data_IF_164677804560
#
_entry.id   IF_164677804560
#
_cell.length_a   1.000
_cell.length_b   1.000
_cell.length_c   1.000
_cell.angle_alpha   90.00
_cell.angle_beta   90.00
_cell.angle_gamma   90.00
#
_symmetry.space_group_name_H-M   'P 1'
#
loop_
_entity.id
_entity.type
_entity.pdbx_description
1 polymer ?
#
# COMPACT_ATOMS: atom_id res chain seq x y z
N UNK A 1 -10.26 -65.44 6.32
CA UNK A 1 -8.75 -64.93 6.81
C UNK A 1 -9.03 -63.78 5.01
N UNK A 2 -9.80 -64.38 3.98
CA UNK A 2 -9.58 -63.78 2.45
C UNK A 2 -10.76 -62.80 2.73
N UNK A 3 -11.57 -62.92 3.27
CA UNK A 3 -12.74 -61.23 3.33
C UNK A 3 -12.69 -59.89 3.78
N UNK A 4 -11.69 -60.35 5.23
CA UNK A 4 -11.13 -59.34 5.63
C UNK A 4 -9.92 -58.76 5.06
N UNK A 5 -9.04 -59.27 4.05
CA UNK A 5 -7.98 -58.54 3.25
C UNK A 5 -9.07 -57.47 2.21
N UNK A 6 -10.11 -58.13 1.54
CA UNK A 6 -10.65 -56.48 0.58
C UNK A 6 -11.64 -55.84 0.96
N UNK A 7 -12.02 -56.24 2.25
CA UNK A 7 -12.69 -54.62 3.10
C UNK A 7 -11.32 -53.88 3.80
N UNK A 8 -10.76 -54.23 4.04
CA UNK A 8 -9.13 -53.55 4.52
C UNK A 8 -8.72 -52.01 3.15
N UNK A 9 -8.62 -52.63 1.77
CA UNK A 9 -8.46 -52.57 0.55
C UNK A 9 -9.07 -51.49 -0.02
N UNK A 10 -10.19 -51.66 -0.11
CA UNK A 10 -11.40 -51.15 -0.09
C UNK A 10 -11.34 -49.54 0.63
N UNK A 11 -11.13 -49.42 2.00
CA UNK A 11 -11.39 -48.64 2.72
C UNK A 11 -9.73 -47.91 2.78
N UNK A 12 -8.88 -48.70 2.40
CA UNK A 12 -7.23 -47.64 2.09
C UNK A 12 -7.42 -47.31 0.83
N UNK A 13 -8.08 -47.20 -0.39
CA UNK A 13 -8.98 -46.77 -1.66
C UNK A 13 -9.40 -45.84 -1.66
N UNK A 14 -10.63 -45.87 -0.47
CA UNK A 14 -11.35 -45.02 -0.48
C UNK A 14 -10.89 -43.64 0.47
N UNK A 15 -9.99 -44.03 1.46
CA UNK A 15 -8.95 -43.08 2.07
C UNK A 15 -8.18 -42.62 1.01
N UNK A 16 -6.84 -43.31 -0.19
CA UNK A 16 -6.33 -42.19 -0.65
C UNK A 16 -7.02 -41.88 -1.67
N UNK A 17 -8.07 -42.29 -2.36
CA UNK A 17 -8.92 -41.37 -3.31
C UNK A 17 -9.84 -39.75 -2.67
N UNK A 18 -9.92 -39.93 -1.21
CA UNK A 18 -10.28 -39.05 -0.83
C UNK A 18 -8.95 -38.00 -0.37
N UNK A 19 -8.07 -38.36 -0.35
CA UNK A 19 -6.89 -37.79 0.48
C UNK A 19 -6.14 -37.49 -1.17
N UNK A 20 -6.53 -38.08 -2.29
CA UNK A 20 -5.96 -37.26 -3.40
C UNK A 20 -7.04 -36.22 -3.81
N UNK A 21 -8.25 -36.28 -3.73
CA UNK A 21 -8.91 -35.13 -3.92
C UNK A 21 -9.21 -34.00 -3.20
N UNK A 22 -8.59 -34.10 -2.01
CA UNK A 22 -7.74 -33.01 -1.01
C UNK A 22 -6.72 -32.58 -1.11
N UNK A 23 -5.85 -33.51 -1.76
CA UNK A 23 -4.53 -32.81 -1.37
C UNK A 23 -4.28 -32.45 -3.44
N UNK A 24 -5.48 -32.25 -4.31
CA UNK A 24 -5.53 -31.44 -5.25
C UNK A 24 -5.79 -29.94 -5.15
N UNK A 25 -6.15 -29.58 -3.82
CA UNK A 25 -6.70 -27.93 -3.80
C UNK A 25 -5.41 -27.20 -2.80
N UNK A 26 -4.59 -27.41 -2.95
CA UNK A 26 -3.37 -26.03 -2.11
C UNK A 26 -1.48 -26.39 -2.84
N UNK A 27 -1.91 -26.20 -3.98
CA UNK A 27 -0.77 -26.07 -4.90
C UNK A 27 -0.20 -25.29 -5.80
N UNK A 28 -0.70 -23.78 -5.18
CA UNK A 28 -0.20 -22.86 -6.08
C UNK A 28 1.24 -22.67 -6.39
N UNK A 29 1.59 -22.56 -7.97
CA UNK A 29 2.92 -22.77 -8.37
C UNK A 29 3.32 -21.33 -8.44
N UNK A 30 4.91 -20.98 -7.29
CA UNK A 30 5.44 -19.77 -7.80
C UNK A 30 5.64 -19.38 -9.09
N UNK A 31 5.26 -18.60 -9.93
CA UNK A 31 5.76 -17.59 -11.21
C UNK A 31 7.00 -17.02 -11.13
N UNK A 32 8.14 -17.73 -10.91
CA UNK A 32 9.50 -16.75 -10.85
C UNK A 32 9.79 -16.50 -12.11
N UNK A 33 9.88 -15.62 -12.80
CA UNK A 33 10.08 -14.66 -14.14
C UNK A 33 11.71 -15.04 -14.13
N UNK A 34 12.01 -15.92 -15.24
CA UNK A 34 13.21 -16.17 -15.62
C UNK A 34 14.05 -14.77 -16.23
N UNK A 35 13.55 -13.68 -16.42
CA UNK A 35 13.91 -12.15 -16.71
C UNK A 35 13.43 -11.66 -15.71
N UNK A 36 14.71 -11.54 -14.65
CA UNK A 36 14.96 -10.83 -13.72
C UNK A 36 14.12 -9.26 -13.81
N UNK A 37 12.64 -9.46 -13.10
CA UNK A 37 11.92 -8.65 -12.91
C UNK A 37 11.13 -9.29 -11.20
N UNK A 38 11.15 -8.18 -10.64
CA UNK A 38 10.35 -8.37 -9.12
C UNK A 38 9.20 -9.02 -8.45
N UNK A 39 8.42 -9.28 -9.50
CA UNK A 39 7.21 -9.46 -8.69
C UNK A 39 6.80 -11.01 -8.81
N UNK A 40 6.10 -11.71 -7.57
CA UNK A 40 5.68 -12.78 -7.54
C UNK A 40 4.23 -12.51 -7.25
N UNK A 41 3.47 -13.33 -7.74
CA UNK A 41 2.34 -13.50 -7.81
C UNK A 41 1.53 -14.42 -7.33
N UNK A 42 0.66 -15.13 -6.28
CA UNK A 42 -0.18 -16.10 -5.90
C UNK A 42 -1.47 -15.63 -6.66
N UNK A 43 -2.24 -16.71 -6.46
CA UNK A 43 -4.20 -16.53 -7.33
C UNK A 43 -4.62 -17.98 -6.90
N UNK A 44 -5.68 -18.10 -6.54
CA UNK A 44 -6.68 -19.40 -6.63
C UNK A 44 -6.79 -20.09 -8.13
N UNK A 45 -6.11 -20.99 -7.97
CA UNK A 45 -5.83 -22.12 -9.12
C UNK A 45 -6.68 -21.98 -10.02
N UNK A 46 -8.15 -22.06 -10.11
CA UNK A 46 -9.41 -22.47 -10.93
C UNK A 46 -10.14 -21.11 -11.56
N UNK A 47 -9.78 -19.60 -12.41
CA UNK A 47 -10.22 -18.65 -12.50
C UNK A 47 -10.04 -18.91 -14.03
N UNK A 48 -11.12 -18.79 -14.83
CA UNK A 48 -10.68 -18.96 -16.35
C UNK A 48 -10.31 -17.54 -16.57
N UNK A 49 -9.81 -16.44 -16.08
CA UNK A 49 -9.32 -15.07 -16.28
C UNK A 49 -7.74 -15.87 -15.69
N UNK A 50 -7.26 -16.26 -14.63
CA UNK A 50 -5.88 -16.51 -13.78
C UNK A 50 -4.87 -15.75 -14.91
N UNK A 51 -4.63 -16.36 -16.30
CA UNK A 51 -3.39 -16.09 -17.02
C UNK A 51 -3.48 -14.72 -17.24
N UNK A 52 -4.56 -14.02 -17.67
CA UNK A 52 -4.61 -12.33 -17.63
C UNK A 52 -4.65 -11.52 -16.76
N UNK A 53 -5.02 -12.20 -15.36
CA UNK A 53 -4.98 -11.70 -13.94
C UNK A 53 -3.15 -11.74 -13.84
N UNK A 54 -2.81 -12.63 -14.19
CA UNK A 54 -0.49 -12.63 -13.93
C UNK A 54 -0.19 -11.91 -15.03
N UNK A 55 -0.99 -11.70 -16.07
CA UNK A 55 -0.18 -11.09 -17.26
C UNK A 55 -0.33 -9.46 -17.45
N UNK A 56 -1.49 -8.90 -16.34
CA UNK A 56 -1.74 -7.38 -15.73
C UNK A 56 -1.15 -7.28 -14.86
N UNK A 57 -0.76 -8.09 -13.78
CA UNK A 57 0.15 -7.85 -12.72
C UNK A 57 1.83 -7.70 -13.14
N UNK A 58 1.97 -8.36 -14.49
CA UNK A 58 3.57 -8.78 -14.62
C UNK A 58 3.64 -7.29 -15.82
N UNK A 59 2.56 -6.51 -16.42
CA UNK A 59 2.42 -5.27 -17.07
C UNK A 59 2.81 -4.54 -15.84
N UNK A 60 1.82 -3.97 -14.96
CA UNK A 60 1.91 -3.49 -13.65
C UNK A 60 3.49 -3.14 -13.10
N UNK A 61 3.65 -4.58 -12.66
CA UNK A 61 5.39 -4.38 -12.53
C UNK A 61 6.50 -3.82 -13.85
N UNK A 62 6.17 -3.79 -14.89
CA UNK A 62 7.15 -3.26 -15.80
C UNK A 62 6.71 -1.84 -15.75
N UNK A 63 5.43 -1.51 -15.47
CA UNK A 63 5.03 0.27 -15.79
C UNK A 63 6.09 0.46 -14.66
N UNK A 64 5.55 -0.31 -13.21
CA UNK A 64 6.37 0.65 -12.17
C UNK A 64 8.33 0.66 -11.80
N UNK A 65 8.66 -0.59 -12.67
CA UNK A 65 10.23 -0.41 -12.81
C UNK A 65 10.40 0.31 -13.92
N UNK A 66 9.93 0.57 -14.70
CA UNK A 66 9.92 1.96 -16.16
C UNK A 66 10.51 3.23 -15.48
N UNK A 67 9.66 3.58 -13.76
CA UNK A 67 9.81 4.37 -13.12
C UNK A 67 10.76 4.52 -12.09
N UNK A 68 10.28 3.42 -11.19
CA UNK A 68 11.38 3.21 -9.77
C UNK A 68 12.81 3.02 -9.75
N UNK A 69 13.78 3.42 -9.49
CA UNK A 69 15.19 2.54 -9.56
C UNK A 69 15.00 1.95 -7.94
N UNK A 70 14.82 0.69 -8.23
CA UNK A 70 14.57 -0.56 -6.55
C UNK A 70 16.06 -0.73 -6.26
N UNK A 71 16.83 -0.65 -5.33
CA UNK A 71 17.61 -0.99 -4.82
C UNK A 71 17.60 -2.67 -4.19
N UNK A 72 16.42 -2.82 -3.88
CA UNK A 72 16.25 -4.01 -3.33
C UNK A 72 14.99 -4.59 -4.13
N UNK A 73 14.44 -5.97 -4.66
CA UNK A 73 13.11 -6.25 -5.20
C UNK A 73 11.86 -5.98 -4.02
N UNK A 74 10.85 -5.17 -4.43
CA UNK A 74 9.34 -5.68 -3.75
C UNK A 74 8.81 -6.39 -4.27
N UNK A 75 8.75 -7.76 -2.73
CA UNK A 75 7.69 -8.79 -3.38
C UNK A 75 6.47 -8.41 -3.34
N UNK A 76 5.53 -8.57 -3.80
CA UNK A 76 4.17 -8.48 -3.56
C UNK A 76 3.23 -10.12 -3.62
N UNK A 77 2.43 -10.31 -2.97
CA UNK A 77 1.39 -11.31 -2.65
C UNK A 77 0.08 -10.76 -3.15
N UNK A 78 -0.48 -11.63 -3.74
CA UNK A 78 -1.98 -11.11 -4.16
C UNK A 78 -2.96 -12.13 -4.06
N UNK A 79 -3.75 -12.05 -3.98
CA UNK A 79 -5.38 -13.01 -3.95
C UNK A 79 -6.23 -12.13 -5.05
N UNK A 80 -6.69 -13.20 -6.13
CA UNK A 80 -7.89 -12.83 -7.16
C UNK A 80 -8.55 -13.74 -7.54
N UNK A 81 -10.00 -13.07 -6.46
CA UNK A 81 -11.04 -14.21 -6.59
C UNK A 81 -12.44 -13.64 -6.38
N UNK A 82 -13.40 -14.30 -6.96
CA UNK A 82 -15.12 -13.62 -6.57
C UNK A 82 -14.70 -13.21 -5.15
N UNK A 83 -15.23 -12.44 -4.65
CA UNK A 83 -15.19 -11.94 -3.16
C UNK A 83 -16.71 -12.30 -2.60
N UNK A 84 -17.15 -12.50 -3.63
CA UNK A 84 -19.01 -13.06 -3.33
C UNK A 84 -19.42 -14.79 -3.90
N UNK A 85 -17.77 -15.29 -4.23
CA UNK A 85 -18.12 -16.43 -4.69
C UNK A 85 -18.86 -18.01 -3.64
N UNK A 86 -18.27 -17.42 -2.49
CA UNK A 86 -19.00 -18.47 -1.22
C UNK A 86 -20.41 -18.26 -0.51
N UNK A 87 -20.49 -16.44 -0.35
CA UNK A 87 -21.87 -15.79 0.15
C UNK A 87 -22.56 -15.45 -0.36
N UNK A 88 -23.84 -16.35 -0.27
CA UNK A 88 -24.92 -16.33 -1.15
C UNK A 88 -25.49 -14.78 -0.24
N UNK A 89 -25.55 -14.35 0.64
CA UNK A 89 -25.99 -13.01 0.86
C UNK A 89 -24.88 -11.79 0.71
N UNK A 90 -23.94 -12.19 0.07
CA UNK A 90 -23.16 -10.54 -0.64
C UNK A 90 -24.03 -10.03 -1.46
N UNK A 91 -24.39 -8.49 -0.66
CA UNK A 91 -25.10 -7.33 -1.19
C UNK A 91 -24.28 -6.75 -0.42
N UNK A 92 -25.20 -5.27 -0.90
CA UNK A 92 -24.10 -4.09 -0.66
C UNK A 92 -22.82 -3.61 -1.25
N UNK A 93 -22.08 -3.17 -0.69
CA UNK A 93 -20.74 -2.24 -0.71
C UNK A 93 -19.74 -3.49 -0.92
N UNK A 94 -19.45 -4.47 -0.08
CA UNK A 94 -18.14 -5.43 -0.44
C UNK A 94 -18.80 -6.18 -1.71
N UNK A 95 -19.99 -6.26 -2.27
CA UNK A 95 -20.07 -6.68 -3.62
C UNK A 95 -19.30 -6.52 -4.89
N UNK A 96 -19.37 -4.65 -4.74
CA UNK A 96 -18.51 -3.48 -5.90
C UNK A 96 -17.21 -3.57 -5.02
N UNK A 97 -16.80 -3.52 -4.25
CA UNK A 97 -15.43 -3.32 -3.53
C UNK A 97 -14.26 -3.96 -5.03
N UNK A 98 -13.99 -2.78 -5.64
CA UNK A 98 -12.64 -4.10 -6.52
C UNK A 98 -11.68 -4.50 -6.19
N UNK A 99 -11.12 -4.14 -4.83
CA UNK A 99 -9.82 -4.67 -4.00
C UNK A 99 -9.27 -3.59 -3.77
N UNK A 100 -7.88 -4.52 -3.32
CA UNK A 100 -7.17 -3.30 -2.57
C UNK A 100 -5.33 -3.69 -2.58
N UNK A 101 -4.71 -3.24 -2.22
CA UNK A 101 -3.51 -3.40 -1.65
C UNK A 101 -2.62 -2.27 -0.95
N UNK A 102 -1.90 -2.98 0.13
CA UNK A 102 -1.30 -2.49 1.39
C UNK A 102 -0.02 -3.11 1.78
N UNK A 103 1.00 -2.33 2.63
CA UNK A 103 1.91 -2.88 2.70
C UNK A 103 2.12 -3.90 3.73
N UNK A 104 2.47 -4.81 3.67
CA UNK A 104 2.32 -6.14 4.76
C UNK A 104 2.90 -5.48 6.06
N UNK A 105 3.71 -4.75 6.41
CA UNK A 105 4.47 -4.37 7.34
C UNK A 105 4.78 -2.98 7.08
N UNK A 106 4.48 -1.81 8.24
CA UNK A 106 5.39 -0.56 8.73
C UNK A 106 6.49 -0.57 9.33
N UNK A 107 7.42 -0.17 9.49
CA UNK A 107 8.40 0.09 10.44
C UNK A 107 7.96 1.83 11.02
N UNK A 108 8.31 1.53 11.98
CA UNK A 108 8.35 2.95 13.11
C UNK A 108 9.62 3.60 13.38
N UNK A 109 10.46 4.56 11.95
CA UNK A 109 11.58 5.07 12.19
C UNK A 109 11.72 5.94 12.45
N UNK A 110 12.69 6.72 13.14
CA UNK A 110 12.89 8.12 13.42
C UNK A 110 13.46 9.08 12.50
N UNK A 111 12.75 10.26 11.88
CA UNK A 111 12.82 10.93 10.63
C UNK A 111 13.86 12.19 10.75
N UNK A 112 13.69 12.79 9.61
CA UNK A 112 15.34 13.91 10.18
C UNK A 112 15.00 15.13 10.95
N UNK A 113 13.96 15.48 11.02
CA UNK A 113 13.16 16.16 11.83
C UNK A 113 13.09 15.56 13.38
N UNK A 114 13.59 14.63 13.34
CA UNK A 114 13.44 13.90 14.72
C UNK A 114 11.81 13.49 15.13
N UNK A 115 11.24 13.32 14.54
CA UNK A 115 9.80 12.64 14.92
C UNK A 115 9.40 11.04 14.30
N UNK A 116 9.28 10.05 14.87
CA UNK A 116 8.48 8.79 14.49
C UNK A 116 7.93 8.79 13.95
N UNK A 117 7.72 7.94 12.16
CA UNK A 117 6.86 8.05 11.38
C UNK A 117 6.92 6.51 11.35
N UNK A 118 5.55 6.08 10.41
CA UNK A 118 5.58 4.90 9.68
C UNK A 118 5.82 4.76 8.53
N UNK A 119 6.45 3.61 8.05
CA UNK A 119 7.40 3.60 6.79
C UNK A 119 7.18 2.43 6.19
N UNK A 120 6.00 1.94 5.02
CA UNK A 120 6.21 0.93 4.21
C UNK A 120 7.80 0.00 4.55
N UNK A 121 7.08 -1.34 4.48
CA UNK A 121 8.70 -1.96 3.92
C UNK A 121 8.62 -1.80 2.40
N UNK A 122 8.43 -1.93 1.62
CA UNK A 122 8.62 -1.64 0.20
C UNK A 122 9.63 -0.47 -0.05
N UNK A 123 9.27 0.56 0.91
CA UNK A 123 10.19 1.91 1.25
C UNK A 123 11.20 1.80 2.09
N UNK A 124 11.35 1.43 3.14
CA UNK A 124 12.52 0.77 3.94
C UNK A 124 13.67 0.15 3.08
N UNK A 125 13.57 -1.17 2.86
CA UNK A 125 14.34 -2.03 1.77
C UNK A 125 15.08 -1.36 1.01
N UNK A 126 14.72 0.34 0.66
CA UNK A 126 15.13 1.30 -0.38
C UNK A 126 16.18 1.92 0.58
N UNK A 127 16.50 2.02 2.04
CA UNK A 127 17.69 2.96 2.03
C UNK A 127 18.28 1.81 2.47
N UNK A 128 19.36 3.22 2.81
CA UNK A 128 20.78 1.91 3.14
C UNK A 128 21.40 1.91 4.66
N UNK A 129 20.65 1.11 5.53
CA UNK A 129 20.86 1.34 6.57
C UNK A 129 22.44 0.64 6.71
N UNK A 130 22.88 0.65 8.09
CA UNK A 130 24.11 0.02 8.61
C UNK A 130 24.47 -1.54 8.67
N UNK A 131 22.73 -1.81 9.08
CA UNK A 131 21.90 -3.13 9.37
C UNK A 131 20.89 -3.45 8.70
N UNK A 132 20.53 -3.75 7.92
CA UNK A 132 19.05 -4.42 7.37
C UNK A 132 18.58 -4.51 8.42
N UNK A 133 17.31 -4.28 8.89
CA UNK A 133 16.07 -4.52 9.78
C UNK A 133 15.22 -6.46 9.42
N UNK A 134 15.00 -7.12 9.71
CA UNK A 134 14.10 -8.31 9.16
C UNK A 134 13.09 -8.00 8.64
N UNK A 135 13.15 -8.00 7.36
CA UNK A 135 12.10 -8.04 6.18
C UNK A 135 11.08 -9.09 6.56
N UNK A 136 9.79 -9.20 6.79
CA UNK A 136 8.74 -9.84 6.01
C UNK A 136 8.62 -10.28 4.74
N UNK A 137 8.01 -11.63 4.77
CA UNK A 137 7.17 -11.74 3.58
C UNK A 137 5.89 -11.34 3.18
N UNK A 138 5.29 -11.20 2.21
CA UNK A 138 5.29 -10.64 1.45
C UNK A 138 6.04 -8.94 2.23
N UNK A 139 6.57 -7.78 1.34
CA UNK A 139 6.99 -6.65 1.58
C UNK A 139 4.81 -5.62 1.28
N UNK A 140 4.61 -6.42 0.18
CA UNK A 140 2.89 -5.93 -0.30
C UNK A 140 1.76 -7.34 0.02
N UNK A 141 0.66 -6.60 0.55
CA UNK A 141 -0.26 -7.53 0.36
C UNK A 141 -1.74 -6.99 -0.11
N UNK A 142 -2.34 -8.04 -1.26
CA UNK A 142 -3.55 -6.71 -2.21
C UNK A 142 -4.58 -8.12 -2.51
N UNK A 143 -5.86 -7.74 -2.32
CA UNK A 143 -6.89 -8.56 -2.59
C UNK A 143 -7.52 -8.05 -3.44
N UNK A 144 -8.37 -9.01 -4.75
CA UNK A 144 -8.81 -8.22 -6.29
C UNK A 144 -10.05 -9.51 -6.66
N UNK A 145 -11.50 -8.33 -6.43
CA UNK A 145 -12.67 -9.01 -6.43
C UNK A 145 -13.24 -9.00 -7.95
N UNK A 146 -12.45 -10.37 -8.40
CA UNK A 146 -12.89 -10.99 -10.08
C UNK A 146 -14.44 -11.45 -10.26
N UNK A 147 -15.17 -11.02 -9.02
CA UNK A 147 -16.79 -11.06 -9.14
C UNK A 147 -17.21 -9.77 -10.45
N UNK A 148 -15.99 -8.69 -10.07
CA UNK A 148 -16.60 -7.17 -11.39
C UNK A 148 -16.11 -7.47 -12.81
N UNK A 149 -17.11 -7.22 -13.40
CA UNK A 149 -16.78 -7.00 -15.04
C UNK A 149 -15.77 -6.14 -15.53
N UNK A 150 -14.49 -7.06 -15.69
CA UNK A 150 -13.45 -6.29 -15.73
C UNK A 150 -13.25 -6.29 -17.45
N UNK A 151 -12.29 -5.52 -17.92
CA UNK A 151 -11.61 -5.71 -19.13
C UNK A 151 -10.19 -5.86 -19.17
N UNK A 152 -9.54 -6.58 -20.31
CA UNK A 152 -8.22 -7.01 -20.11
C UNK A 152 -7.45 -6.42 -21.57
N UNK A 153 -5.79 -6.50 -21.27
CA UNK A 153 -5.39 -5.56 -22.97
C UNK A 153 -5.86 -6.40 -24.25
N UNK A 154 -5.93 -7.77 -24.29
CA UNK A 154 -6.90 -8.85 -25.09
C UNK A 154 -7.67 -9.02 -25.71
N UNK A 155 -8.81 -8.46 -24.49
CA UNK A 155 -10.23 -8.25 -24.65
C UNK A 155 -10.69 -7.60 -26.16
N UNK A 156 -12.03 -7.85 -26.67
CA UNK A 156 -12.64 -6.48 -27.78
C UNK A 156 -12.45 -5.24 -27.17
N UNK A 157 -12.54 -4.17 -27.45
CA UNK A 157 -13.01 -3.12 -27.23
C UNK A 157 -13.60 -2.80 -26.11
N UNK A 158 -13.43 -2.34 -24.96
CA UNK A 158 -14.12 -1.67 -23.38
C UNK A 158 -15.17 -1.36 -23.58
N UNK A 159 -15.97 -2.36 -23.08
CA UNK A 159 -17.68 -1.74 -22.89
C UNK A 159 -17.70 -0.62 -21.69
N UNK A 160 -18.90 0.12 -21.58
CA UNK A 160 -18.98 1.43 -21.16
C UNK A 160 -19.35 0.71 -19.50
N UNK A 161 -19.36 -0.63 -18.97
CA UNK A 161 -19.68 -1.37 -18.17
C UNK A 161 -18.90 -1.94 -17.67
N UNK A 162 -17.30 -1.81 -18.13
CA UNK A 162 -15.90 -2.88 -17.64
C UNK A 162 -15.31 -1.98 -16.93
N UNK A 163 -14.21 -2.62 -16.19
CA UNK A 163 -13.21 -1.77 -15.90
C UNK A 163 -11.85 -2.50 -16.16
N UNK A 164 -10.51 -1.24 -16.62
CA UNK A 164 -9.33 -1.60 -16.86
C UNK A 164 -9.09 -2.39 -15.70
N UNK A 165 -8.26 -3.52 -15.72
CA UNK A 165 -8.03 -4.44 -14.53
C UNK A 165 -6.34 -4.04 -13.92
N UNK A 166 -5.91 -3.77 -15.26
CA UNK A 166 -4.40 -3.32 -15.24
C UNK A 166 -4.37 -1.55 -14.50
N UNK A 167 -5.39 -1.18 -14.70
CA UNK A 167 -5.45 0.52 -14.22
C UNK A 167 -5.60 0.50 -12.41
N UNK A 168 -6.61 -0.17 -12.06
CA UNK A 168 -6.83 -0.98 -10.94
C UNK A 168 -5.62 -1.61 -10.16
N UNK A 169 -5.18 -2.65 -10.92
CA UNK A 169 -3.55 -3.26 -10.17
C UNK A 169 -2.53 -1.98 -10.03
N UNK A 170 -2.47 -1.09 -10.64
CA UNK A 170 -1.60 -0.23 -10.85
C UNK A 170 -1.77 0.93 -9.66
N UNK A 171 -3.14 1.49 -9.92
CA UNK A 171 -3.83 2.26 -8.38
C UNK A 171 -3.27 1.46 -7.35
N UNK A 172 -3.78 0.23 -6.84
CA UNK A 172 -3.72 -0.27 -5.65
C UNK A 172 -2.40 -0.61 -5.12
N UNK A 173 -1.22 -0.85 -6.00
CA UNK A 173 0.19 -0.83 -5.84
C UNK A 173 0.98 0.54 -5.43
N UNK A 174 0.16 1.27 -5.75
CA UNK A 174 0.72 2.52 -5.40
C UNK A 174 0.61 3.06 -3.74
N UNK A 175 -0.52 2.27 -3.11
CA UNK A 175 -1.61 2.25 -1.72
C UNK A 175 0.21 1.52 -0.90
N UNK A 176 -0.07 0.35 -1.81
CA UNK A 176 0.97 -0.46 -1.24
C UNK A 176 3.23 0.06 -1.03
N UNK A 177 2.76 0.75 -1.74
CA UNK A 177 4.08 1.44 -1.80
C UNK A 177 4.15 2.71 -0.51
N UNK A 178 3.11 2.86 -0.79
CA UNK A 178 2.93 4.45 1.33
C UNK A 178 2.24 5.70 0.06
N UNK A 179 1.40 5.20 -1.05
CA UNK A 179 0.10 6.51 -1.14
C UNK A 179 -0.97 6.21 -0.14
N UNK A 180 -0.45 6.92 1.27
CA UNK A 180 -1.78 6.25 2.43
C UNK A 180 -1.59 7.30 3.50
N UNK A 181 -2.65 7.90 3.87
CA UNK A 181 -2.32 9.07 4.93
C UNK A 181 -2.27 8.02 6.37
N UNK A 182 -1.85 7.94 7.42
CA UNK A 182 -2.48 7.66 9.14
C UNK A 182 -3.68 8.42 9.01
N UNK A 183 -3.99 9.51 8.42
CA UNK A 183 -5.32 9.85 9.22
C UNK A 183 -6.63 9.24 9.11
N UNK A 184 -7.34 9.26 9.79
CA UNK A 184 -8.12 8.05 9.65
C UNK A 184 -9.26 8.27 11.20
N UNK A 185 -10.98 8.15 11.03
CA UNK A 185 -11.71 8.05 12.34
C UNK A 185 -11.22 7.21 13.47
N UNK A 186 -9.97 5.91 13.06
CA UNK A 186 -9.69 5.20 14.23
C UNK A 186 -10.30 4.68 15.25
N UNK A 187 -11.45 4.60 14.97
CA UNK A 187 -12.89 4.65 15.79
C UNK A 187 -14.00 3.74 15.23
N UNK A 188 -14.06 2.22 16.66
CA UNK A 188 -14.56 1.29 16.17
C UNK A 188 -16.85 1.60 16.13
N UNK A 189 -16.37 3.13 16.22
CA UNK A 189 -18.03 3.39 16.54
C UNK A 189 -18.01 4.44 14.85
N UNK A 190 -18.32 3.82 14.21
CA UNK A 190 -18.34 5.04 12.42
C UNK A 190 -19.08 6.02 12.55
N UNK A 191 -20.14 6.45 13.59
CA UNK A 191 -20.50 7.44 13.85
C UNK A 191 -19.23 8.88 14.06
N UNK A 192 -18.06 8.29 14.73
CA UNK A 192 -17.14 9.27 15.16
C UNK A 192 -16.65 10.61 13.78
N UNK A 193 -17.25 11.83 14.46
CA UNK A 193 -17.24 13.38 14.31
C UNK A 193 -15.70 13.71 14.22
N UNK A 194 -14.58 13.23 14.39
CA UNK A 194 -13.15 13.51 14.33
C UNK A 194 -12.24 12.67 13.60
N UNK A 195 -11.17 13.14 13.09
CA UNK A 195 -9.93 12.28 12.40
C UNK A 195 -9.35 12.39 13.36
N UNK A 196 -8.12 11.55 13.58
CA UNK A 196 -6.42 11.18 14.19
C UNK A 196 -5.77 10.40 13.11
N UNK A 197 -4.31 10.58 13.57
CA UNK A 197 -3.23 9.79 12.77
C UNK A 197 -3.36 8.54 13.61
N UNK A 198 -2.53 7.36 13.04
CA UNK A 198 -2.88 6.06 14.02
C UNK A 198 -2.56 5.64 15.03
N UNK A 199 -3.30 5.81 16.13
CA UNK A 199 -3.38 5.73 17.42
C UNK A 199 -2.73 4.29 17.86
N UNK A 200 -1.63 4.22 18.57
CA UNK A 200 -0.16 3.30 18.57
C UNK A 200 -0.10 2.81 20.22
N UNK A 201 -0.18 1.79 20.02
CA UNK A 201 0.46 0.76 21.80
C UNK A 201 1.35 -0.05 21.93
N UNK A 202 2.16 -0.01 22.91
CA UNK A 202 3.30 -0.75 23.47
C UNK A 202 3.36 -2.20 23.29
N UNK A 203 1.82 -3.15 23.02
CA UNK A 203 2.14 -4.03 23.92
C UNK A 203 1.66 -4.61 22.50
N UNK A 204 0.70 -3.66 21.55
CA UNK A 204 0.31 -4.28 20.01
C UNK A 204 0.25 -3.70 19.13
N UNK A 205 0.83 -3.21 18.36
CA UNK A 205 0.85 -1.81 16.83
C UNK A 205 -0.37 -2.55 16.29
N UNK A 206 -1.11 -4.01 16.30
CA UNK A 206 -2.41 -4.13 15.45
C UNK A 206 -3.32 -4.28 16.12
N UNK A 207 -3.88 -3.94 17.37
CA UNK A 207 -4.58 -3.66 18.42
C UNK A 207 -6.16 -3.21 17.83
N UNK A 208 -5.96 -2.40 17.51
CA UNK A 208 -7.35 -1.31 16.64
C UNK A 208 -8.19 -1.97 15.94
N UNK A 209 -7.28 -3.59 15.01
CA UNK A 209 -8.30 -3.82 14.35
C UNK A 209 -9.43 -4.53 14.55
N UNK A 210 -10.19 -5.07 13.94
CA UNK A 210 -11.38 -5.32 14.81
C UNK A 210 -11.61 -6.84 14.97
N UNK A 211 -10.76 -7.99 14.34
CA UNK A 211 -10.65 -9.27 14.76
C UNK A 211 -9.83 -9.14 16.38
N UNK A 212 -8.99 -8.69 16.46
CA UNK A 212 -8.41 -8.20 17.55
C UNK A 212 -8.67 -7.22 18.86
N UNK A 213 -10.02 -6.75 18.33
CA UNK A 213 -10.35 -5.68 19.26
C UNK A 213 -10.78 -6.02 20.82
N UNK A 214 -9.94 -5.92 21.69
CA UNK A 214 -10.87 -5.91 22.81
C UNK A 214 -11.11 -4.77 23.88
N UNK A 215 -11.96 -4.49 24.01
CA UNK A 215 -12.94 -3.24 24.78
C UNK A 215 -12.31 -2.98 25.97
N UNK A 216 -11.65 -4.43 26.97
CA UNK A 216 -11.12 -4.06 28.49
C UNK A 216 -9.70 -4.55 28.22
N UNK A 217 -9.22 -4.88 27.12
CA UNK A 217 -7.78 -4.95 27.43
C UNK A 217 -6.70 -3.74 27.23
N UNK A 218 -6.44 -3.35 28.55
CA UNK A 218 -5.56 -2.56 29.22
C UNK A 218 -3.87 -2.32 28.27
N UNK A 219 -4.05 -1.35 27.52
CA UNK A 219 -2.53 -1.48 26.75
C UNK A 219 -1.59 -0.06 27.34
N UNK A 220 -0.75 0.50 27.02
CA UNK A 220 0.41 1.47 27.27
C UNK A 220 -0.06 2.28 26.25
N UNK A 221 -0.55 3.63 25.70
CA UNK A 221 -0.66 4.14 24.57
C UNK A 221 0.53 4.45 24.04
N UNK A 222 1.63 4.69 22.84
CA UNK A 222 2.78 5.57 22.39
C UNK A 222 2.25 6.86 22.13
N UNK A 223 1.31 6.87 21.54
CA UNK A 223 0.24 8.64 21.37
C UNK A 223 -0.17 7.85 19.60
N UNK A 224 -0.18 9.49 18.80
CA UNK A 224 -0.65 8.96 17.11
C UNK A 224 0.72 9.08 16.62
N UNK A 225 0.48 8.10 15.54
CA UNK A 225 1.93 8.59 14.79
C UNK A 225 1.31 8.84 13.06
N UNK A 226 2.23 9.37 12.65
CA UNK A 226 2.06 9.28 10.86
C UNK A 226 2.17 8.40 10.13
N UNK A 227 2.11 8.48 9.04
CA UNK A 227 3.08 7.47 7.85
C UNK A 227 4.09 8.42 7.30
N UNK A 228 4.82 7.86 7.04
CA UNK A 228 5.96 9.10 6.01
C UNK A 228 5.09 9.76 4.99
N UNK A 229 3.62 9.52 4.71
CA UNK A 229 2.95 10.03 3.73
C UNK A 229 2.39 11.47 4.24
N UNK A 230 2.33 11.53 5.31
CA UNK A 230 2.01 12.85 5.92
C UNK A 230 2.37 13.98 6.43
N UNK A 231 4.11 13.38 6.37
CA UNK A 231 5.30 14.47 6.78
C UNK A 231 5.08 15.30 5.62
N UNK A 232 4.63 14.90 4.38
CA UNK A 232 4.50 16.05 3.28
C UNK A 232 2.99 16.41 2.94
N UNK A 233 2.50 16.17 3.79
CA UNK A 233 0.91 16.93 3.44
C UNK A 233 0.87 18.02 4.45
N UNK A 234 0.23 19.13 4.14
CA UNK A 234 0.37 20.81 3.98
C UNK A 234 -0.85 21.43 3.71
N UNK A 235 -1.36 22.13 4.87
CA UNK A 235 -2.46 22.97 4.13
C UNK A 235 -2.20 23.83 3.59
N UNK A 236 -3.02 23.55 2.21
CA UNK A 236 -3.00 24.78 0.45
C UNK A 236 -3.07 26.22 1.01
N UNK A 237 -3.91 26.85 2.23
CA UNK A 237 -3.93 27.92 2.06
C UNK A 237 -3.28 28.68 3.06
N UNK A 238 -2.25 27.85 3.96
CA UNK A 238 -1.00 28.44 4.47
C UNK A 238 -0.01 27.98 4.79
N UNK A 239 0.32 26.71 3.89
CA UNK A 239 1.61 26.00 3.64
C UNK A 239 2.10 25.36 4.98
N UNK A 240 1.24 25.46 6.06
CA UNK A 240 1.80 24.83 7.04
C UNK A 240 2.04 23.47 7.14
N UNK A 241 3.02 22.37 7.58
CA UNK A 241 2.21 21.29 7.55
C UNK A 241 1.47 20.39 8.24
N UNK A 242 0.80 19.35 8.19
CA UNK A 242 -0.64 18.70 9.02
C UNK A 242 0.09 18.27 10.28
N UNK A 243 1.70 17.69 10.09
CA UNK A 243 2.49 17.21 11.08
C UNK A 243 2.28 18.11 12.29
N UNK A 244 2.28 19.64 12.25
CA UNK A 244 2.00 20.71 13.27
C UNK A 244 0.96 20.01 14.29
N UNK A 245 -0.39 19.67 13.59
CA UNK A 245 -1.22 19.20 14.61
C UNK A 245 -1.01 17.89 15.33
N UNK A 246 -0.33 17.44 14.55
CA UNK A 246 -0.14 16.07 15.18
C UNK A 246 0.36 15.80 16.41
N UNK A 247 1.56 16.87 16.64
CA UNK A 247 2.29 17.00 17.47
C UNK A 247 1.23 17.57 18.87
N UNK A 248 0.47 18.70 18.24
CA UNK A 248 -0.52 19.00 19.17
C UNK A 248 -1.15 17.88 19.36
N UNK A 249 -1.84 17.16 18.87
CA UNK A 249 -2.83 15.99 19.31
C UNK A 249 -1.63 15.05 20.73
N UNK A 250 -0.59 15.18 20.11
CA UNK A 250 0.22 14.00 21.07
C UNK A 250 0.62 14.73 22.57
N UNK A 251 0.64 16.05 22.15
CA UNK A 251 0.35 16.56 24.49
C UNK A 251 -0.98 16.21 24.70
N UNK A 252 -1.88 15.03 24.26
CA UNK A 252 -2.58 14.50 25.05
C UNK A 252 -1.72 13.35 25.85
N UNK A 253 -0.90 13.14 25.43
CA UNK A 253 -0.25 11.92 26.26
C UNK A 253 1.34 12.18 26.77
N UNK A 254 1.62 13.61 27.36
CA UNK A 254 1.96 14.11 28.23
C UNK A 254 2.48 13.35 29.33
N UNK A 255 1.39 12.67 30.07
CA UNK A 255 1.45 12.00 31.03
C UNK A 255 1.11 10.56 30.57
N UNK A 256 1.26 9.80 30.85
CA UNK A 256 1.62 7.81 30.93
C UNK A 256 0.32 7.32 31.12
N UNK A 257 -0.78 7.55 29.46
CA UNK A 257 -2.01 7.03 28.99
C UNK A 257 -2.32 5.75 29.47
N UNK A 258 -2.23 4.62 30.48
CA UNK A 258 -2.92 3.37 30.43
C UNK A 258 -4.35 3.15 30.53
N UNK A 259 -4.87 2.30 29.93
CA UNK A 259 -6.05 2.38 29.98
C UNK A 259 -7.07 1.48 28.47
N UNK A 260 -8.07 1.05 28.82
CA UNK A 260 -8.87 0.37 27.75
C UNK A 260 -9.12 1.76 26.05
N UNK A 261 -9.45 1.02 25.27
CA UNK A 261 -9.69 2.11 24.36
C UNK A 261 -10.99 3.10 25.20
N UNK A 262 -11.83 2.17 25.45
CA UNK A 262 -12.85 3.19 26.05
C UNK A 262 -12.91 4.07 26.67
N UNK A 263 -11.50 4.24 27.83
CA UNK A 263 -11.29 4.51 28.88
C UNK A 263 -10.08 6.02 27.88
N UNK A 264 -9.69 5.86 26.95
CA UNK A 264 -8.53 6.90 26.11
C UNK A 264 -9.89 7.58 25.18
N UNK A 265 -10.96 7.13 24.53
CA UNK A 265 -12.16 7.59 23.82
C UNK A 265 -12.50 9.30 25.21
N UNK A 266 -13.18 8.28 25.90
CA UNK A 266 -13.96 9.50 26.72
C UNK A 266 -12.85 10.66 27.07
N UNK A 267 -11.67 9.98 27.81
CA UNK A 267 -10.64 11.45 28.55
C UNK A 267 -10.45 12.09 26.94
N UNK A 268 -10.12 11.48 26.29
CA UNK A 268 -9.98 11.91 24.39
C UNK A 268 -10.87 13.39 23.72
N UNK A 269 -12.06 12.63 24.20
CA UNK A 269 -13.29 13.82 23.93
C UNK A 269 -13.11 14.73 24.70
N UNK A 270 -13.20 14.61 25.70
CA UNK A 270 -13.14 15.69 26.96
C UNK A 270 -11.93 16.53 27.11
N UNK A 271 -10.71 16.19 26.56
CA UNK A 271 -9.59 16.75 26.03
C UNK A 271 -9.41 18.30 25.27
N UNK A 272 -8.53 18.89 25.20
CA UNK A 272 -8.38 20.11 24.44
C UNK A 272 -8.12 19.54 22.98
N UNK A 273 -7.77 18.30 22.69
CA UNK A 273 -7.17 17.87 21.69
C UNK A 273 -8.05 17.54 20.65
N UNK A 274 -9.40 17.16 21.47
CA UNK A 274 -10.05 16.82 20.53
C UNK A 274 -10.75 17.38 19.47
N UNK A 275 -10.74 19.02 20.01
CA UNK A 275 -11.10 20.41 19.08
C UNK A 275 -9.87 19.99 17.56
N UNK A 276 -9.33 19.82 17.50
CA UNK A 276 -8.29 19.76 16.81
C UNK A 276 -8.20 18.63 15.39
N UNK A 277 -9.08 17.39 15.84
CA UNK A 277 -9.10 15.93 15.93
C UNK A 277 -10.52 16.44 14.87
N UNK A 278 -11.11 17.03 15.53
CA UNK A 278 -12.68 17.69 15.03
C UNK A 278 -12.41 18.83 13.44
N UNK A 279 -11.35 19.69 13.58
CA UNK A 279 -10.76 20.67 12.94
C UNK A 279 -10.34 20.09 11.96
N UNK A 280 -9.57 19.07 12.12
CA UNK A 280 -8.97 18.31 10.76
C UNK A 280 -9.89 17.33 9.86
N UNK A 281 -10.83 17.10 10.29
CA UNK A 281 -12.10 16.43 10.01
C UNK A 281 -12.63 17.29 8.87
N UNK A 282 -13.03 18.77 9.69
CA UNK A 282 -13.59 19.19 8.95
C UNK A 282 -12.90 19.81 7.49
N UNK A 283 -11.54 20.19 7.40
CA UNK A 283 -10.66 20.54 7.04
C UNK A 283 -10.40 19.21 5.77
N UNK A 284 -10.54 18.25 6.00
CA UNK A 284 -10.38 17.06 4.97
C UNK A 284 -11.36 16.61 4.26
N UNK A 285 -12.91 17.57 4.57
CA UNK A 285 -13.95 16.91 3.81
C UNK A 285 -14.39 18.64 3.10
N UNK A 286 -13.51 19.36 3.24
CA UNK A 286 -13.35 20.78 2.20
C UNK A 286 -12.56 21.15 1.25
N UNK A 287 -12.83 21.66 -0.38
CA UNK A 287 -12.55 21.08 -1.56
C UNK A 287 -10.76 21.43 -1.23
N UNK A 288 -9.86 21.27 -1.73
CA UNK A 288 -8.67 21.59 -2.08
C UNK A 288 -7.87 22.58 -1.17
N UNK A 289 -8.18 21.95 0.26
CA UNK A 289 -7.45 22.52 1.54
C UNK A 289 -6.41 21.89 1.80
N UNK A 290 -6.10 20.55 1.29
CA UNK A 290 -4.92 20.07 2.09
C UNK A 290 -3.99 19.03 0.62
N UNK A 291 -3.15 19.27 0.60
CA UNK A 291 -2.34 18.55 -0.93
C UNK A 291 -0.74 18.12 -0.26
N UNK A 292 0.19 17.64 -0.98
CA UNK A 292 1.02 16.89 -0.65
C UNK A 292 2.55 17.47 -1.69
N UNK A 293 3.19 18.25 -0.76
CA UNK A 293 4.87 18.95 -1.33
C UNK A 293 5.23 17.92 -1.81
N UNK A 294 6.41 18.20 -2.52
CA UNK A 294 7.42 17.09 -3.14
C UNK A 294 8.59 17.72 -2.99
N UNK A 295 9.94 17.25 -3.28
CA UNK A 295 11.17 17.34 -2.61
C UNK A 295 11.78 18.91 -2.91
N UNK A 296 11.46 19.04 -4.01
CA UNK A 296 11.89 20.38 -5.33
C UNK A 296 11.03 21.80 -4.42
N UNK A 297 9.77 21.67 -3.56
CA UNK A 297 9.26 22.65 -2.54
C UNK A 297 10.01 22.61 -1.22
N UNK A 298 10.14 21.15 -0.99
CA UNK A 298 10.81 21.43 0.88
C UNK A 298 11.80 22.05 0.73
N UNK A 299 12.69 22.21 -0.35
CA UNK A 299 14.23 22.93 -0.22
C UNK A 299 14.09 24.17 -0.59
N UNK A 300 12.82 24.86 -1.42
CA UNK A 300 13.06 26.32 -1.60
C UNK A 300 11.57 26.95 -0.78
N UNK A 301 10.99 26.56 -0.30
CA UNK A 301 10.01 26.97 0.31
C UNK A 301 10.20 27.57 2.11
N UNK A 302 10.33 29.01 2.31
CA UNK A 302 10.97 30.50 3.03
C UNK A 302 9.84 30.79 4.28
N UNK A 303 8.27 30.52 3.76
CA UNK A 303 6.95 30.51 4.50
C UNK A 303 6.14 31.14 3.78
N UNK A 304 4.77 31.03 4.21
CA UNK A 304 3.42 31.06 3.40
C UNK A 304 2.59 30.10 2.65
N UNK A 305 1.36 30.63 2.15
CA UNK A 305 0.88 29.44 1.38
C UNK A 305 2.01 28.90 -0.16
N UNK A 306 1.24 27.73 -0.51
CA UNK A 306 1.59 27.29 -1.41
C UNK A 306 1.11 27.72 -2.85
N UNK A 307 1.39 27.77 -4.02
CA UNK A 307 0.35 27.82 -5.04
C UNK A 307 -0.11 26.35 -5.28
N UNK A 308 -1.65 26.66 -5.32
CA UNK A 308 -1.97 24.98 -5.55
C UNK A 308 -1.67 23.89 -7.17
N UNK A 309 -1.06 24.65 -7.81
CA UNK A 309 -0.48 23.63 -9.37
C UNK A 309 0.77 23.52 -8.85
N UNK A 310 1.60 23.83 -8.00
CA UNK A 310 2.96 23.39 -7.85
C UNK A 310 2.56 21.65 -6.67
N UNK A 311 1.31 21.79 -6.07
CA UNK A 311 1.30 20.68 -4.96
C UNK A 311 0.62 19.40 -5.32
N UNK A 312 0.54 18.06 -4.87
CA UNK A 312 0.05 17.11 -5.34
C UNK A 312 -1.36 17.04 -4.56
N UNK A 313 -2.62 18.17 -4.89
CA UNK A 313 -3.94 18.04 -4.19
C UNK A 313 -4.13 16.58 -3.83
N UNK A 314 -4.93 16.43 -2.69
CA UNK A 314 -5.47 15.30 -1.88
C UNK A 314 -6.89 15.25 -2.20
N UNK A 315 -7.92 14.80 -2.05
CA UNK A 315 -9.13 14.36 -2.44
C UNK A 315 -9.88 14.79 -1.15
N UNK A 316 -10.58 16.06 -0.71
CA UNK A 316 -11.09 16.60 0.23
C UNK A 316 -12.67 17.21 -0.39
N UNK A 317 -12.99 16.59 -1.30
CA UNK A 317 -14.22 17.04 -2.15
C UNK A 317 -15.23 16.93 -1.73
N UNK A 318 -15.23 15.36 -0.93
CA UNK A 318 -16.59 14.93 0.03
C UNK A 318 -16.99 16.25 1.29
N UNK A 319 -18.20 16.28 1.52
CA UNK A 319 -19.06 16.79 2.59
C UNK A 319 -19.08 15.74 3.81
N UNK A 320 -18.76 14.38 3.36
CA UNK A 320 -18.70 13.12 4.42
C UNK A 320 -16.93 13.07 4.28
N UNK A 321 -16.11 12.95 5.62
CA UNK A 321 -15.04 12.04 5.50
C UNK A 321 -15.10 10.57 5.25
N UNK A 322 -14.84 9.94 4.36
CA UNK A 322 -14.66 8.47 3.91
C UNK A 322 -13.40 8.17 4.44
N UNK A 323 -13.39 7.50 5.49
CA UNK A 323 -11.61 6.68 5.71
C UNK A 323 -10.81 6.05 4.24
N UNK A 324 -11.53 5.60 3.33
CA UNK A 324 -11.30 5.00 2.66
C UNK A 324 -10.87 5.80 1.05
N UNK A 325 -11.48 6.75 1.06
CA UNK A 325 -11.50 7.82 0.15
C UNK A 325 -10.99 9.10 0.11
N UNK A 326 -11.14 9.60 1.28
CA UNK A 326 -11.14 10.95 1.81
C UNK A 326 -9.00 11.18 2.12
N UNK A 327 -8.92 11.91 1.35
CA UNK A 327 -7.22 12.39 1.48
C UNK A 327 -6.09 11.44 1.27
N UNK A 328 -6.68 10.39 1.27
CA UNK A 328 -5.58 8.46 0.64
C UNK A 328 -5.71 8.69 -0.72
N UNK A 329 -6.41 9.97 -1.57
CA UNK A 329 -6.45 9.72 -2.95
C UNK A 329 -6.73 11.37 -3.80
N UNK A 330 -6.12 11.34 -5.07
CA UNK A 330 -6.14 12.94 -5.53
C UNK A 330 -7.25 13.47 -6.15
N UNK A 331 -7.55 14.68 -5.75
CA UNK A 331 -8.89 15.67 -6.02
C UNK A 331 -9.21 15.05 -7.77
N UNK A 332 -10.13 14.51 -7.81
CA UNK A 332 -11.03 13.94 -9.12
C UNK A 332 -10.93 14.93 -10.28
N UNK A 333 -11.38 16.05 -9.83
CA UNK A 333 -11.55 17.39 -10.76
C UNK A 333 -10.23 18.09 -11.20
N UNK A 334 -9.64 18.19 -10.53
CA UNK A 334 -7.84 18.50 -10.50
C UNK A 334 -7.32 17.79 -11.77
N UNK A 335 -7.78 16.15 -11.47
CA UNK A 335 -6.50 15.18 -11.98
C UNK A 335 -7.29 14.24 -12.90
N UNK A 336 -8.84 14.73 -13.60
CA UNK A 336 -9.38 13.77 -14.75
C UNK A 336 -8.52 14.35 -15.68
N UNK A 337 -8.43 13.98 -16.55
CA UNK A 337 -7.90 14.34 -18.58
C UNK A 337 -6.73 14.99 -17.87
N UNK A 338 -5.60 14.18 -17.05
CA UNK A 338 -4.30 15.16 -16.35
C UNK A 338 -3.61 13.90 -16.52
N UNK A 339 -2.17 14.00 -16.49
CA UNK A 339 -1.25 13.19 -16.77
C UNK A 339 -1.33 11.96 -15.09
N UNK A 340 -1.62 12.86 -14.36
CA UNK A 340 -1.64 12.79 -12.56
C UNK A 340 -3.26 11.84 -12.48
N UNK A 341 -3.67 11.31 -13.22
CA UNK A 341 -4.97 10.68 -13.01
C UNK A 341 -4.65 9.28 -12.16
N UNK A 342 -3.55 8.91 -12.19
CA UNK A 342 -4.21 7.55 -11.66
C UNK A 342 -4.67 7.53 -10.36
N UNK A 343 -4.10 8.15 -8.64
CA UNK A 343 -4.64 8.05 -7.81
C UNK A 343 -5.56 8.60 -7.52
N UNK A 344 -6.42 8.87 -8.65
CA UNK A 344 -8.24 9.13 -8.37
C UNK A 344 -8.63 8.56 -7.75
N UNK A 345 -9.64 8.85 -6.41
CA UNK A 345 -10.90 8.04 -6.10
C UNK A 345 -11.58 7.02 -6.93
N UNK A 346 -11.90 6.85 -8.19
CA UNK A 346 -12.46 6.48 -9.00
C UNK A 346 -11.68 5.99 -10.40
N UNK A 347 -12.53 4.85 -10.87
CA UNK A 347 -11.92 4.06 -12.06
C UNK A 347 -12.93 4.43 -12.71
N UNK A 348 -13.21 4.95 -14.03
CA UNK A 348 -14.12 5.03 -14.60
C UNK A 348 -14.48 3.77 -15.60
N UNK A 349 -15.77 3.09 -15.39
CA UNK A 349 -16.16 2.13 -16.46
C UNK A 349 -16.09 2.65 -18.09
N UNK A 350 -15.55 1.59 -18.65
CA UNK A 350 -15.45 2.24 -20.16
C UNK A 350 -14.45 2.68 -20.39
N UNK A 351 -13.50 3.13 -19.85
CA UNK A 351 -12.52 3.83 -19.77
C UNK A 351 -10.65 2.92 -19.58
N UNK A 352 -10.27 2.64 -20.77
CA UNK A 352 -8.36 2.22 -20.49
C UNK A 352 -8.03 2.69 -20.00
N UNK A 353 -7.03 2.47 -18.97
CA UNK A 353 -5.13 3.09 -19.06
C UNK A 353 -4.89 3.81 -20.16
N UNK A 354 -4.65 3.14 -21.30
CA UNK A 354 -4.34 3.55 -21.82
C UNK A 354 -4.78 4.72 -23.44
N UNK A 355 -6.07 4.52 -22.94
CA UNK A 355 -6.95 6.33 -23.10
C UNK A 355 -6.75 7.13 -22.22
N UNK A 356 -6.61 7.04 -20.81
CA UNK A 356 -6.50 8.05 -19.62
C UNK A 356 -4.99 8.56 -20.11
N UNK A 357 -3.96 7.42 -20.52
CA UNK A 357 -2.58 7.83 -20.66
C UNK A 357 -3.04 9.67 -22.16
N UNK A 358 -3.79 8.31 -22.96
CA UNK A 358 -4.11 9.60 -24.10
C UNK A 358 -4.57 10.76 -23.83
N UNK A 359 -5.29 10.55 -23.27
CA UNK A 359 -6.33 12.13 -22.93
C UNK A 359 -4.77 13.08 -22.02
N UNK A 360 -4.66 12.32 -20.93
CA UNK A 360 -3.96 13.33 -20.26
C UNK A 360 -2.46 13.41 -20.12
N UNK A 361 -1.82 12.59 -21.00
CA UNK A 361 -0.35 12.71 -20.60
C UNK A 361 0.62 13.32 -21.89
N UNK A 362 -0.16 14.39 -22.71
CA UNK A 362 0.73 14.82 -23.27
C UNK A 362 1.85 15.83 -22.55
N UNK A 363 3.07 15.75 -22.64
CA UNK A 363 3.59 17.13 -22.09
C UNK A 363 3.93 17.97 -23.22
N UNK A 364 4.41 19.33 -22.63
CA UNK A 364 4.77 20.06 -23.84
C UNK A 364 5.47 20.03 -25.13
N UNK A 365 6.27 18.73 -24.67
CA UNK A 365 6.88 18.33 -26.20
C UNK A 365 6.42 17.39 -27.02
N UNK A 366 5.18 17.00 -26.66
CA UNK A 366 4.73 15.89 -26.94
C UNK A 366 4.76 14.22 -26.69
N UNK A 367 5.72 14.16 -25.91
CA UNK A 367 5.87 12.83 -25.33
C UNK A 367 4.49 12.67 -24.16
N UNK A 368 4.83 10.93 -24.08
CA UNK A 368 3.08 10.37 -23.82
C UNK A 368 3.79 10.15 -22.33
N UNK A 369 3.32 10.77 -21.06
CA UNK A 369 3.26 10.09 -19.82
C UNK A 369 2.60 8.74 -19.63
N UNK A 370 3.83 7.78 -19.13
CA UNK A 370 3.02 6.36 -18.70
C UNK A 370 1.83 6.73 -17.62
N UNK A 371 1.73 5.72 -16.74
CA UNK A 371 0.33 5.95 -16.11
C UNK A 371 0.61 6.39 -14.62
N UNK A 372 2.15 6.65 -14.43
CA UNK A 372 2.46 6.70 -13.31
C UNK A 372 2.97 8.75 -13.43
N UNK A 373 2.09 9.62 -13.20
CA UNK A 373 2.44 11.23 -13.88
C UNK A 373 3.51 11.57 -12.78
N UNK A 374 3.70 12.78 -13.67
CA UNK A 374 4.97 13.91 -12.84
C UNK A 374 4.90 13.98 -11.55
N UNK A 375 3.41 14.62 -11.38
CA UNK A 375 3.80 14.25 -9.45
C UNK A 375 3.85 13.30 -8.36
N UNK A 376 3.29 12.25 -8.77
CA UNK A 376 2.88 10.89 -8.67
C UNK A 376 4.47 9.94 -8.51
N UNK A 377 5.41 10.64 -9.56
CA UNK A 377 6.55 10.34 -9.28
C UNK A 377 7.40 11.17 -8.65
N UNK A 378 7.27 12.19 -8.52
CA UNK A 378 8.22 13.20 -7.57
C UNK A 378 7.50 12.86 -6.30
N UNK A 379 6.40 12.34 -6.14
CA UNK A 379 5.39 12.16 -4.44
C UNK A 379 6.35 10.93 -4.34
N UNK A 380 6.91 9.63 -5.10
CA UNK A 380 7.87 8.52 -4.42
C UNK A 380 8.80 8.98 -3.98
N UNK A 381 9.94 10.12 -5.22
CA UNK A 381 11.09 10.43 -4.68
C UNK A 381 10.71 11.11 -3.16
N UNK A 382 10.42 12.00 -3.10
CA UNK A 382 9.90 12.74 -1.91
C UNK A 382 9.70 11.50 -0.56
N UNK A 383 9.64 10.61 -0.25
CA UNK A 383 9.20 9.68 0.48
C UNK A 383 10.51 8.79 0.42
N UNK A 384 11.39 9.11 -0.66
CA UNK A 384 12.59 8.28 -0.94
C UNK A 384 12.77 6.96 -1.66
N UNK A 385 11.94 6.77 -2.55
CA UNK A 385 12.37 5.74 -3.18
C UNK A 385 12.85 6.62 -4.54
N UNK A 386 14.01 5.98 -5.02
CA UNK A 386 14.89 5.85 -6.33
C UNK A 386 14.10 5.91 -7.36
N UNK A 387 14.59 7.09 -7.92
CA UNK A 387 14.38 6.83 -9.79
C UNK A 387 14.96 7.37 -10.89
N UNK A 388 14.92 6.58 -12.23
CA UNK A 388 16.13 6.96 -12.77
C UNK A 388 16.74 7.87 -13.41
N UNK A 389 15.49 9.71 -13.19
CA UNK A 389 16.76 10.77 -12.64
C UNK A 389 16.93 11.11 -11.34
N UNK A 390 16.45 10.12 -10.46
CA UNK A 390 17.01 10.72 -9.33
C UNK A 390 17.37 9.46 -7.94
N UNK A 391 18.09 8.66 -8.86
CA UNK A 391 18.41 7.30 -8.25
C UNK A 391 19.55 7.71 -6.89
N UNK A 392 19.69 8.42 -6.30
CA UNK A 392 20.05 8.58 -4.93
C UNK A 392 19.51 10.12 -3.93
N UNK A 393 18.94 9.16 -2.76
CA UNK A 393 18.88 10.25 -2.03
C UNK A 393 19.82 10.90 -0.93
N UNK A 394 19.67 12.07 -0.30
CA UNK A 394 20.64 12.13 0.72
C UNK A 394 19.86 11.94 1.86
N UNK A 395 18.33 11.88 1.72
CA UNK A 395 17.54 11.54 3.25
C UNK A 395 17.68 10.15 3.64
N UNK A 396 17.93 9.89 4.55
CA UNK A 396 17.77 8.73 5.29
C UNK A 396 17.16 8.83 6.66
N UNK A 397 15.99 8.20 7.00
CA UNK A 397 15.19 7.57 8.31
C UNK A 397 16.61 7.28 9.48
N UNK A 398 16.12 7.60 10.91
CA UNK A 398 17.00 6.34 11.26
C UNK A 398 16.68 5.28 12.12
N UNK A 399 16.99 4.12 11.99
CA UNK A 399 15.80 3.05 13.04
C UNK A 399 16.77 3.05 14.28
N UNK A 400 16.24 3.35 15.45
CA UNK A 400 16.42 4.00 16.47
C UNK A 400 15.60 3.04 17.38
N UNK A 401 15.58 1.89 16.82
CA UNK A 401 14.27 1.36 18.10
C UNK A 401 14.97 -0.05 17.90
N UNK A 402 15.30 -0.74 19.53
CA UNK A 402 15.50 -1.79 20.13
C UNK A 402 14.15 -2.56 19.44
N UNK A 403 14.44 -3.89 19.23
CA UNK A 403 13.62 -4.92 18.67
C UNK A 403 12.11 -4.91 19.96
N UNK A 404 10.96 -4.39 19.70
CA UNK A 404 10.00 -4.77 20.52
C UNK A 404 9.82 -6.61 20.49
N UNK A 405 10.28 -7.20 21.47
CA UNK A 405 10.15 -8.48 21.43
C UNK A 405 8.80 -8.86 21.17
N UNK A 406 8.32 -9.61 20.10
CA UNK A 406 7.00 -9.93 19.69
C UNK A 406 7.33 -11.53 19.71
N UNK A 407 7.35 -12.63 20.70
CA UNK A 407 7.76 -13.56 20.54
C UNK A 407 6.50 -14.63 21.69
N UNK A 408 5.44 -14.68 21.36
CA UNK A 408 5.08 -16.00 21.90
C UNK A 408 3.30 -16.69 20.64
N UNK A 409 3.93 -17.45 20.37
CA UNK A 409 3.22 -18.27 19.73
C UNK A 409 2.34 -17.85 18.02
N UNK A 410 2.58 -18.78 17.21
CA UNK A 410 2.55 -20.15 17.45
C UNK A 410 3.19 -20.36 15.81
N UNK A 411 4.05 -21.31 15.68
CA UNK A 411 4.77 -22.50 14.50
C UNK A 411 3.93 -22.42 13.43
N UNK A 412 4.43 -21.44 12.51
CA UNK A 412 3.58 -21.97 10.47
C UNK A 412 4.86 -22.48 10.28
N UNK A 413 5.04 -23.80 9.51
CA UNK A 413 5.50 -24.44 8.69
C UNK A 413 5.85 -23.64 7.74
N UNK A 414 7.55 -23.51 7.14
CA UNK A 414 7.93 -22.63 6.42
C UNK A 414 8.57 -23.33 5.58
N UNK A 415 7.76 -23.32 4.17
CA UNK A 415 9.06 -24.33 2.77
C UNK A 415 9.78 -22.88 2.09
N UNK A 416 10.82 -22.81 2.57
CA UNK A 416 12.24 -22.05 1.92
C UNK A 416 12.34 -21.99 0.32
N UNK A 417 12.34 -20.87 -0.35
CA UNK A 417 13.57 -21.19 -1.95
C UNK A 417 14.08 -20.05 -1.66
N UNK A 418 15.41 -20.15 -1.80
CA UNK A 418 16.05 -19.11 -2.17
C UNK A 418 16.41 -18.69 -3.48
N UNK A 419 16.65 -17.71 -4.07
CA UNK A 419 17.43 -17.31 -4.95
C UNK A 419 18.51 -16.21 -5.29
N UNK A 420 19.98 -16.54 -5.47
CA UNK A 420 20.86 -15.94 -5.21
C UNK A 420 21.42 -14.60 -6.58
N UNK A 421 21.79 -13.52 -6.48
CA UNK A 421 22.21 -12.81 -7.34
C UNK A 421 23.56 -13.23 -7.45
N UNK A 422 24.17 -13.66 -8.45
CA UNK A 422 25.31 -13.85 -8.89
C UNK A 422 26.22 -12.68 -9.63
N UNK A 423 26.78 -11.57 -9.01
CA UNK A 423 27.66 -10.41 -9.81
C UNK A 423 28.59 -11.25 -10.83
N UNK A 424 28.00 -10.73 -11.85
CA UNK A 424 29.71 -10.97 -13.20
C UNK A 424 30.16 -9.59 -13.52
N UNK A 425 30.90 -8.93 -13.06
CA UNK A 425 32.30 -7.85 -13.61
C UNK A 425 32.67 -8.24 -15.15
N UNK A 426 31.90 -7.76 -16.04
CA UNK A 426 32.81 -8.21 -17.49
C UNK A 426 34.01 -6.60 -17.48
N UNK A 427 35.39 -7.54 -16.98
CA UNK A 427 36.59 -6.98 -17.30
C UNK A 427 37.42 -7.32 -18.45
N UNK A 428 37.15 -6.63 -19.33
CA UNK A 428 38.14 -7.16 -20.61
C UNK A 428 39.45 -6.73 -20.52
N UNK A 429 40.16 -7.55 -20.09
CA UNK A 429 42.03 -7.69 -20.07
C UNK A 429 41.75 -8.78 -21.25
N UNK A 430 42.21 -8.86 -22.96
CA UNK A 430 43.19 -9.64 -23.61
C UNK A 430 44.51 -9.02 -23.74
N UNK A 431 44.67 -9.80 -23.07
CA UNK A 431 46.73 -9.45 -23.17
C UNK A 431 47.53 -11.21 -23.14
N UNK A 432 48.06 -11.24 -24.28
CA UNK A 432 48.74 -12.21 -24.89
C UNK A 432 48.19 -13.75 -24.86
N UNK A 433 48.58 -13.70 -26.53
CA UNK A 433 49.81 -14.72 -27.27
C UNK A 433 50.07 -15.72 -26.73
N UNK A 434 50.18 -16.96 -27.03
CA UNK A 434 51.31 -17.47 -27.85
C UNK A 434 51.39 -18.95 -28.34
N UNK A 435 51.43 -19.32 -29.85
CA UNK A 435 52.07 -20.22 -30.43
C UNK A 435 51.08 -21.68 -30.65
N UNK A 436 50.80 -22.72 -31.32
CA UNK A 436 51.88 -22.81 -32.20
C UNK A 436 50.70 -22.81 -34.11
#
# INVERSE_FOLDING_TARGET
MKRWTSLLILTILVIISINICVIQSTQCFRYQNPRKRNIAVRTNCDDPKLDRVIEAFIDAGSILSSVLYLRSSIVVNISAYDFCADDPLCNGDYAYDPGYAQPTLLYLLKDDDGVERLYPQSLVKQFNFSSDPEYNYPDIYGEFNLGLNYWFKDDPPIKYNQYDFLGLILHELCHGLGFQTSWSTWSPDESAQYITPMLMTEEDYEYLWEDRYDPNKRVSWMGFRENIFDKYLVFTNTGNYVSNKTALLNEFFSNDIKGSYYDFQQKFMSSPQYAIAKDMMNISTQPQTLGLVNWNLTSHHTQGAFNISDLFVVDTTSSVFDPYNSINHVDFTIYTNTSDFLMRNQLFPGETLSGDIMLGGKFHNGQLVGAIGPKLKRFFETMGYGTYSRPNHSYMPKLELAPININSGTAAVEIQIHLLVQIRRNSAIAADNTEI
#
